data_IF_174008191607
#
_entry.id   IF_174008191607
#
_cell.length_a   1.000
_cell.length_b   1.000
_cell.length_c   1.000
_cell.angle_alpha   90.00
_cell.angle_beta   90.00
_cell.angle_gamma   90.00
#
_symmetry.space_group_name_H-M   'P 1'
#
loop_
_entity.id
_entity.type
_entity.pdbx_description
1 polymer ?
#
# COMPACT_ATOMS: atom_id res chain seq x y z
N UNK A 1 18.88 13.03 22.64
CA UNK A 1 20.45 12.62 23.18
C UNK A 1 19.76 11.56 24.43
N UNK A 2 19.91 9.94 24.19
CA UNK A 2 20.30 8.94 24.94
C UNK A 2 21.28 8.45 24.91
N UNK A 3 22.60 7.90 25.45
CA UNK A 3 23.55 6.92 25.49
C UNK A 3 23.38 5.98 26.33
N UNK A 4 23.07 4.94 25.49
CA UNK A 4 23.10 3.59 26.30
C UNK A 4 24.37 3.15 26.32
N UNK A 5 25.67 3.39 26.65
CA UNK A 5 26.93 2.27 27.83
C UNK A 5 28.01 3.29 28.18
N UNK A 6 28.72 2.73 28.57
CA UNK A 6 30.13 3.61 29.67
C UNK A 6 31.17 3.83 28.60
N UNK A 7 31.18 2.56 27.97
CA UNK A 7 31.54 2.78 26.80
C UNK A 7 31.60 3.56 25.52
N UNK A 8 31.93 5.14 25.59
CA UNK A 8 31.83 5.84 23.74
C UNK A 8 32.11 5.61 22.85
N UNK A 9 32.27 4.30 22.88
CA UNK A 9 33.01 3.83 21.35
C UNK A 9 32.04 3.91 19.75
N UNK A 10 30.58 4.20 20.49
CA UNK A 10 29.55 4.15 19.03
C UNK A 10 28.88 5.50 19.23
N UNK A 11 29.08 6.24 18.49
CA UNK A 11 28.29 7.23 18.03
C UNK A 11 27.05 7.21 17.30
N UNK A 12 25.72 7.26 17.54
CA UNK A 12 24.33 6.91 17.25
C UNK A 12 24.53 7.54 15.73
N UNK A 13 25.15 6.98 14.89
CA UNK A 13 25.17 7.54 13.51
C UNK A 13 24.18 6.71 12.55
N UNK A 14 22.81 6.97 13.07
CA UNK A 14 21.80 6.29 12.50
C UNK A 14 20.80 7.77 12.39
N UNK A 15 20.33 7.78 11.07
CA UNK A 15 19.50 9.40 10.50
C UNK A 15 18.43 9.20 11.16
N UNK A 16 18.29 8.33 12.25
CA UNK A 16 16.99 8.06 12.83
C UNK A 16 17.28 7.22 14.57
N UNK A 17 16.78 8.03 15.41
CA UNK A 17 17.27 7.73 16.46
C UNK A 17 16.29 6.81 17.46
N UNK A 18 14.84 6.19 16.50
CA UNK A 18 14.51 5.50 16.87
C UNK A 18 13.86 4.30 15.90
N UNK A 19 13.15 3.04 15.98
CA UNK A 19 12.71 2.11 15.15
C UNK A 19 11.22 2.34 15.64
N UNK A 20 10.16 2.86 14.46
CA UNK A 20 8.87 3.18 14.61
C UNK A 20 8.31 1.77 14.64
N UNK A 21 7.28 1.54 15.27
CA UNK A 21 6.76 0.24 15.49
C UNK A 21 5.25 0.44 13.90
N UNK A 22 5.28 1.81 13.78
CA UNK A 22 3.77 2.03 13.04
C UNK A 22 4.74 2.70 11.79
N UNK A 23 4.35 2.32 10.72
CA UNK A 23 4.58 3.04 8.92
C UNK A 23 3.35 3.80 8.34
N UNK A 24 3.50 5.07 8.44
CA UNK A 24 2.43 6.09 7.69
C UNK A 24 2.67 6.21 6.32
N UNK A 25 1.76 5.71 5.28
CA UNK A 25 2.12 5.65 3.65
C UNK A 25 0.71 6.71 3.54
N UNK A 26 1.07 7.06 1.87
CA UNK A 26 0.16 7.44 1.48
C UNK A 26 0.14 6.84 0.10
N UNK A 27 -1.52 6.45 0.15
CA UNK A 27 -2.08 5.20 -1.08
C UNK A 27 -2.97 6.46 -1.91
N UNK A 28 -2.43 6.30 -2.93
CA UNK A 28 -2.68 6.63 -4.82
C UNK A 28 -3.76 6.13 -5.07
N UNK A 29 -5.13 6.34 -5.35
CA UNK A 29 -5.79 5.67 -6.39
C UNK A 29 -6.32 6.71 -7.38
N UNK A 30 -7.05 6.08 -8.26
CA UNK A 30 -7.66 6.50 -9.84
C UNK A 30 -8.84 5.96 -9.90
N UNK A 31 -9.67 6.56 -10.46
CA UNK A 31 -11.02 6.36 -11.66
C UNK A 31 -10.80 6.68 -12.79
N UNK A 32 -12.12 6.07 -13.60
CA UNK A 32 -12.57 6.92 -14.45
C UNK A 32 -13.85 7.52 -14.48
N UNK A 33 -14.55 7.40 -12.78
CA UNK A 33 -15.30 8.08 -12.60
C UNK A 33 -15.55 8.43 -11.17
N UNK A 34 -16.24 9.03 -10.68
CA UNK A 34 -16.30 9.20 -9.52
C UNK A 34 -16.45 8.51 -7.97
N UNK A 35 -17.32 8.15 -8.58
CA UNK A 35 -18.39 6.85 -8.14
C UNK A 35 -17.34 5.45 -7.83
N UNK A 36 -15.94 5.20 -8.66
CA UNK A 36 -15.56 4.33 -8.89
C UNK A 36 -15.73 3.18 -10.65
N UNK A 37 -15.05 2.36 -10.28
CA UNK A 37 -14.10 2.05 -9.36
C UNK A 37 -12.90 2.79 -8.82
N UNK A 38 -12.44 2.71 -7.57
CA UNK A 38 -11.29 3.24 -7.44
C UNK A 38 -10.00 2.05 -7.23
N UNK A 39 -8.99 1.95 -8.67
CA UNK A 39 -8.20 1.13 -8.27
C UNK A 39 -6.70 1.80 -7.75
N UNK A 40 -5.80 1.59 -6.86
CA UNK A 40 -4.55 1.85 -6.45
C UNK A 40 -3.34 1.57 -7.21
N UNK A 41 -2.60 2.28 -7.02
CA UNK A 41 -1.14 2.62 -7.41
C UNK A 41 -0.35 1.94 -6.48
N UNK A 42 0.05 0.56 -7.42
CA UNK A 42 1.13 -0.58 -6.71
C UNK A 42 2.39 0.19 -6.76
N UNK A 43 3.32 0.46 -5.53
CA UNK A 43 4.47 0.44 -5.71
C UNK A 43 5.72 -0.59 -5.32
N UNK A 44 6.54 -0.28 -5.72
CA UNK A 44 7.84 -1.29 -6.20
C UNK A 44 8.15 -2.47 -4.69
N UNK A 45 8.12 -1.55 -3.36
CA UNK A 45 9.10 -1.47 -2.35
C UNK A 45 8.05 -1.36 -0.90
N UNK A 46 7.18 -0.02 -1.16
CA UNK A 46 6.58 0.42 0.11
C UNK A 46 5.07 -0.05 0.23
N UNK A 47 5.20 -0.30 1.62
CA UNK A 47 3.69 -0.91 1.54
C UNK A 47 2.36 -0.72 1.08
N UNK A 48 1.61 -1.50 0.44
CA UNK A 48 -0.14 -0.99 -0.01
C UNK A 48 -0.32 -2.44 0.04
N UNK A 49 -0.79 -3.57 -0.66
CA UNK A 49 -1.06 -4.77 -0.17
C UNK A 49 -0.57 -5.25 1.14
N UNK A 50 -1.37 -5.67 2.10
CA UNK A 50 -1.36 -6.27 3.05
C UNK A 50 -0.92 -7.72 3.41
N UNK A 51 -1.21 -8.36 2.14
CA UNK A 51 -0.65 -9.79 1.83
C UNK A 51 0.52 -9.53 1.19
N UNK A 52 1.33 -8.32 0.77
CA UNK A 52 2.82 -8.51 0.16
C UNK A 52 3.87 -8.98 1.73
N UNK A 53 4.70 -9.56 1.49
CA UNK A 53 5.92 -9.57 2.29
C UNK A 53 6.52 -8.30 1.79
N UNK A 54 7.44 -8.15 2.89
CA UNK A 54 8.02 -6.90 2.93
C UNK A 54 9.27 -7.16 1.92
N UNK A 55 9.97 -6.28 1.26
CA UNK A 55 11.07 -6.84 0.52
C UNK A 55 11.92 -6.42 0.93
N UNK A 56 13.18 -7.43 1.20
CA UNK A 56 14.46 -6.78 0.84
C UNK A 56 15.30 -5.95 0.07
N UNK A 57 15.41 -4.92 0.19
CA UNK A 57 15.95 -3.82 -0.54
C UNK A 57 17.49 -3.67 -1.13
N UNK A 58 18.20 -4.22 0.02
CA UNK A 58 19.48 -3.77 -0.17
C UNK A 58 20.77 -4.23 -1.11
N UNK A 59 21.48 -3.41 -1.95
CA UNK A 59 21.77 -2.05 -1.38
C UNK A 59 21.41 -0.95 -2.27
N UNK A 60 20.16 -1.34 -2.75
CA UNK A 60 19.28 -0.43 -4.04
C UNK A 60 18.55 0.04 -3.12
N UNK A 61 18.28 1.71 -3.52
CA UNK A 61 16.97 2.50 -3.28
C UNK A 61 16.17 3.01 -4.18
N UNK A 62 14.98 2.19 -4.29
CA UNK A 62 13.93 3.01 -4.81
C UNK A 62 13.30 4.50 -4.53
N UNK A 63 14.15 5.11 -5.46
CA UNK A 63 13.66 6.76 -5.21
C UNK A 63 12.02 7.32 -4.92
N UNK A 64 11.29 7.17 -5.83
CA UNK A 64 10.06 6.91 -5.90
C UNK A 64 9.80 7.24 -4.59
N UNK A 65 9.86 5.16 -4.43
CA UNK A 65 9.46 4.93 -2.91
C UNK A 65 9.88 5.52 -1.61
N UNK A 66 10.95 6.28 -1.74
CA UNK A 66 12.05 6.66 -0.33
C UNK A 66 11.17 7.97 -0.85
N UNK A 67 10.79 8.85 -1.60
CA UNK A 67 10.12 9.98 -1.49
C UNK A 67 9.03 9.99 -1.04
N UNK A 68 7.84 9.18 -1.44
CA UNK A 68 6.68 8.98 -0.94
C UNK A 68 6.59 8.75 0.61
N UNK A 69 7.46 7.83 1.09
CA UNK A 69 7.75 7.98 2.66
C UNK A 69 8.50 9.67 3.22
N UNK A 70 8.87 9.97 2.82
CA UNK A 70 9.49 11.58 3.44
C UNK A 70 8.07 12.16 3.01
N UNK A 71 7.08 11.91 2.09
CA UNK A 71 5.98 12.84 1.78
C UNK A 71 4.92 12.29 2.83
N UNK A 72 4.86 10.88 3.43
CA UNK A 72 4.47 10.47 4.25
C UNK A 72 3.93 10.51 5.84
N UNK A 73 5.74 10.82 6.03
CA UNK A 73 6.07 11.88 6.94
C UNK A 73 5.26 13.16 7.48
N UNK A 74 5.40 14.13 6.13
CA UNK A 74 4.55 14.94 6.57
C UNK A 74 3.69 15.62 6.59
N UNK A 75 3.09 16.59 7.52
CA UNK A 75 1.57 16.93 7.86
C UNK A 75 0.72 17.20 6.53
N UNK A 76 1.68 18.06 5.47
CA UNK A 76 0.30 18.47 4.60
C UNK A 76 1.58 18.21 3.19
N UNK A 77 0.84 17.93 2.02
CA UNK A 77 1.23 17.81 0.83
C UNK A 77 1.61 18.87 0.24
N UNK A 78 1.47 20.13 0.80
CA UNK A 78 2.50 21.36 0.50
C UNK A 78 3.63 21.49 0.57
N UNK A 79 3.97 20.92 1.65
CA UNK A 79 5.36 20.47 2.01
C UNK A 79 6.36 19.62 0.97
N UNK A 80 5.33 19.03 -0.21
CA UNK A 80 6.48 17.97 -1.12
C UNK A 80 5.46 18.12 -2.30
N UNK A 81 5.76 19.60 -3.16
CA UNK A 81 5.01 20.18 -4.40
C UNK A 81 5.58 18.93 -5.27
N UNK A 82 6.38 18.39 -5.26
CA UNK A 82 6.68 17.65 -6.82
C UNK A 82 5.73 16.15 -6.92
N UNK A 83 4.77 16.52 -5.74
CA UNK A 83 3.81 14.81 -5.25
C UNK A 83 2.45 15.82 -6.44
N UNK A 84 2.47 16.98 -6.45
CA UNK A 84 1.16 17.26 -7.61
C UNK A 84 1.26 17.00 -9.14
N UNK A 85 2.67 17.63 -9.23
CA UNK A 85 3.53 17.47 -10.64
C UNK A 85 2.99 15.82 -11.07
N UNK A 86 3.32 14.72 -9.65
CA UNK A 86 3.42 13.32 -9.94
C UNK A 86 2.17 12.89 -10.27
N UNK A 87 0.88 13.60 -9.46
CA UNK A 87 -0.28 12.80 -9.66
C UNK A 87 -1.17 13.42 -10.83
N UNK A 88 -0.41 14.47 -11.39
CA UNK A 88 -0.97 15.12 -12.85
C UNK A 88 -0.42 14.00 -13.53
N UNK A 89 0.72 13.82 -13.92
CA UNK A 89 1.36 13.10 -14.51
C UNK A 89 1.14 11.76 -14.72
N UNK A 90 0.12 11.36 -13.34
CA UNK A 90 -0.01 9.67 -12.83
C UNK A 90 -1.83 9.70 -13.95
N UNK A 91 -2.37 10.84 -13.84
CA UNK A 91 -3.35 11.41 -14.34
C UNK A 91 -3.40 11.24 -16.35
N UNK A 92 -2.56 11.98 -16.48
CA UNK A 92 -2.22 12.02 -17.58
C UNK A 92 -1.44 10.16 -18.38
N UNK A 93 -1.52 9.52 -17.45
CA UNK A 93 -0.84 8.20 -18.03
C UNK A 93 0.47 8.54 -18.64
N UNK A 94 1.57 9.16 -18.17
CA UNK A 94 2.58 9.77 -18.85
C UNK A 94 3.70 8.43 -18.44
N UNK A 95 3.99 7.30 -19.88
CA UNK A 95 4.74 6.14 -19.64
C UNK A 95 5.82 6.74 -18.78
N UNK A 96 6.65 7.01 -18.35
CA UNK A 96 8.02 7.56 -17.80
C UNK A 96 7.42 7.91 -16.31
N UNK A 97 6.01 7.99 -15.93
CA UNK A 97 5.71 8.00 -14.54
C UNK A 97 5.37 6.44 -14.25
N UNK A 98 4.60 6.24 -15.42
CA UNK A 98 3.83 4.49 -15.21
C UNK A 98 4.94 3.68 -14.77
N UNK A 99 5.90 3.57 -15.53
CA UNK A 99 6.88 2.94 -15.46
C UNK A 99 7.91 2.97 -13.58
N UNK A 100 7.66 4.02 -13.21
CA UNK A 100 8.46 3.82 -12.17
C UNK A 100 7.71 3.18 -10.95
N UNK A 101 6.50 2.48 -11.22
CA UNK A 101 5.34 2.10 -10.53
C UNK A 101 5.74 0.18 -10.45
N UNK A 102 5.37 -0.48 -9.90
CA UNK A 102 5.04 -1.72 -10.24
C UNK A 102 3.95 -2.51 -10.82
N UNK A 103 2.87 -1.49 -10.37
CA UNK A 103 1.59 -1.95 -11.30
C UNK A 103 0.80 -1.01 -11.82
N UNK A 104 0.45 -0.74 -12.72
CA UNK A 104 -0.48 0.47 -13.26
C UNK A 104 -1.63 -0.14 -13.65
N UNK A 105 -2.51 -0.06 -12.91
CA UNK A 105 -4.50 -0.30 -13.31
C UNK A 105 -5.03 0.13 -14.13
N UNK A 106 -4.74 0.83 -14.81
CA UNK A 106 -5.32 1.35 -16.52
C UNK A 106 -3.91 1.33 -17.69
N UNK A 107 -2.71 -0.12 -17.56
CA UNK A 107 -1.80 0.21 -18.55
C UNK A 107 -2.49 -0.69 -19.75
N UNK A 108 -3.50 -1.52 -19.26
CA UNK A 108 -4.28 -2.48 -20.37
C UNK A 108 -5.19 -1.54 -21.00
N UNK A 109 -5.58 -0.35 -20.74
CA UNK A 109 -6.97 0.09 -20.98
C UNK A 109 -5.75 1.54 -22.17
N UNK A 110 -4.53 1.55 -22.45
CA UNK A 110 -3.76 2.67 -23.24
C UNK A 110 -3.03 1.56 -24.09
N UNK A 111 -3.14 0.52 -24.07
CA UNK A 111 -1.82 -0.54 -25.49
C UNK A 111 -2.43 0.23 -26.35
N UNK A 112 -1.63 1.25 -27.52
CA UNK A 112 -1.74 1.82 -28.52
C UNK A 112 -1.79 0.76 -29.70
N UNK A 113 -2.78 0.00 -29.45
CA UNK A 113 -2.84 -1.04 -30.77
C UNK A 113 -4.44 -1.83 -30.21
N UNK A 114 -5.16 -1.16 -31.00
CA UNK A 114 -6.76 -2.67 -30.62
C UNK A 114 -7.34 -3.25 -29.55
N UNK A 115 -7.24 -2.54 -28.57
CA UNK A 115 -8.66 -2.95 -27.47
C UNK A 115 -8.80 -1.89 -26.47
N UNK A 116 -10.21 -2.41 -26.39
CA UNK A 116 -11.59 -1.74 -25.78
C UNK A 116 -10.89 0.01 -25.49
N UNK A 117 -10.43 1.11 -25.89
CA UNK A 117 -10.71 2.56 -25.97
C UNK A 117 -11.21 2.69 -24.35
N UNK A 118 -11.16 2.43 -23.13
CA UNK A 118 -11.84 2.64 -21.66
C UNK A 118 -10.86 3.94 -21.29
N UNK A 119 -11.83 4.82 -21.09
CA UNK A 119 -11.60 6.54 -20.71
C UNK A 119 -10.93 6.08 -19.65
N UNK A 120 -9.21 7.01 -19.89
CA UNK A 120 -8.15 7.11 -18.56
C UNK A 120 -8.63 7.78 -17.58
N UNK A 121 -7.69 7.04 -16.59
CA UNK A 121 -8.23 8.02 -14.90
C UNK A 121 -8.33 9.49 -14.77
N UNK A 122 -9.54 9.70 -14.64
CA UNK A 122 -9.97 11.11 -14.62
C UNK A 122 -10.10 11.94 -13.63
N UNK A 123 -9.97 11.13 -12.12
CA UNK A 123 -10.33 11.30 -10.71
C UNK A 123 -8.96 10.95 -10.33
N UNK A 124 -8.20 11.20 -9.30
CA UNK A 124 -7.51 11.01 -8.18
C UNK A 124 -7.60 11.38 -7.36
N UNK A 125 -7.04 10.45 -6.26
CA UNK A 125 -7.21 10.94 -5.02
C UNK A 125 -5.73 9.85 -4.05
N UNK A 126 -5.70 10.87 -2.80
CA UNK A 126 -4.23 10.30 -2.11
C UNK A 126 -5.37 9.97 -0.29
N UNK A 127 -4.91 8.90 -0.07
CA UNK A 127 -5.27 8.73 0.92
C UNK A 127 -4.26 8.02 2.35
N UNK A 128 -4.13 8.90 3.28
CA UNK A 128 -2.99 8.16 4.14
C UNK A 128 -3.72 7.36 5.22
N UNK A 129 -2.73 6.15 5.15
CA UNK A 129 -3.08 5.20 5.81
C UNK A 129 -1.90 4.90 6.85
N UNK A 130 -2.03 3.72 8.03
CA UNK A 130 -1.17 3.31 9.30
C UNK A 130 -0.79 2.03 8.77
N UNK A 131 0.48 1.43 8.90
CA UNK A 131 0.59 -0.04 8.62
C UNK A 131 1.14 -0.50 9.79
N UNK A 132 1.05 -1.67 10.41
CA UNK A 132 1.26 -2.30 11.45
C UNK A 132 1.57 -4.05 11.20
N UNK A 133 3.18 -4.04 11.62
CA UNK A 133 2.77 -5.91 10.76
C UNK A 133 1.90 -6.69 11.52
N UNK A 134 1.08 -7.41 11.29
CA UNK A 134 0.50 -8.48 11.72
C UNK A 134 0.77 -9.34 12.49
N UNK A 135 0.32 -8.64 14.11
CA UNK A 135 0.41 -9.66 14.86
C UNK A 135 -0.10 -10.54 15.17
N UNK A 136 0.20 -12.12 14.76
CA UNK A 136 -0.59 -13.43 15.43
C UNK A 136 -1.14 -13.34 16.38
N UNK A 137 -2.74 -13.01 16.59
CA UNK A 137 -3.19 -13.64 18.16
C UNK A 137 -2.96 -15.09 18.33
N UNK A 138 -2.06 -15.04 19.76
CA UNK A 138 -1.89 -16.42 19.75
C UNK A 138 -2.88 -16.97 20.69
N UNK A 139 -3.66 -17.65 20.06
CA UNK A 139 -4.86 -18.01 20.63
C UNK A 139 -4.64 -18.84 22.15
N UNK A 140 -5.39 -18.50 22.84
CA UNK A 140 -5.73 -19.18 24.35
C UNK A 140 -5.56 -20.68 23.99
N UNK A 141 -4.69 -21.15 24.71
CA UNK A 141 -5.17 -22.71 25.39
C UNK A 141 -6.24 -23.06 25.43
N UNK A 142 -6.97 -24.00 24.27
CA UNK A 142 -8.07 -24.53 24.49
C UNK A 142 -7.67 -25.76 25.19
N UNK A 143 -8.59 -26.33 26.61
CA UNK A 143 -8.40 -26.83 27.00
C UNK A 143 -8.80 -28.39 26.77
N UNK A 144 -7.81 -29.04 26.62
CA UNK A 144 -8.18 -30.33 26.09
C UNK A 144 -8.84 -30.99 27.22
N UNK A 145 -10.22 -31.23 26.76
CA UNK A 145 -11.27 -31.99 26.92
C UNK A 145 -10.83 -33.44 26.62
N UNK A 146 -11.03 -34.46 27.69
CA UNK A 146 -10.17 -35.58 27.78
C UNK A 146 -11.45 -36.12 27.82
N UNK A 147 -11.49 -36.93 26.52
CA UNK A 147 -12.53 -38.16 25.81
C UNK A 147 -11.56 -39.23 26.33
N UNK A 148 -12.81 -39.91 26.78
CA UNK A 148 -12.40 -41.47 27.54
C UNK A 148 -12.95 -42.04 26.21
N UNK A 149 -11.91 -43.31 26.04
CA UNK A 149 -12.44 -43.96 24.79
C UNK A 149 -13.69 -45.03 25.47
N UNK A 150 -14.21 -45.53 23.75
CA UNK A 150 -15.41 -46.70 23.95
C UNK A 150 -15.60 -46.63 22.52
N UNK A 151 -15.68 -48.07 22.11
CA UNK A 151 -16.07 -48.20 20.57
C UNK A 151 -17.54 -47.71 20.38
N UNK A 152 -17.41 -48.00 19.14
CA UNK A 152 -18.36 -49.18 18.28
C UNK A 152 -18.50 -48.37 16.38
N UNK A 153 -18.66 -49.90 15.81
CA UNK A 153 -18.40 -49.95 14.53
C UNK A 153 -19.44 -48.89 13.60
N UNK A 154 -18.72 -48.65 12.23
CA UNK A 154 -19.13 -48.66 10.42
C UNK A 154 -20.82 -48.85 9.88
N UNK A 155 -20.60 -47.75 8.96
CA UNK A 155 -21.24 -47.96 7.78
C UNK A 155 -21.24 -47.18 6.74
N UNK A 156 -20.76 -47.46 5.24
CA UNK A 156 -20.72 -46.80 4.29
C UNK A 156 -21.52 -45.50 3.99
N UNK A 157 -21.11 -44.43 3.10
CA UNK A 157 -21.88 -43.31 2.46
C UNK A 157 -21.02 -42.82 1.34
N UNK A 158 -21.36 -42.67 0.32
CA UNK A 158 -20.87 -42.68 -1.50
C UNK A 158 -20.46 -41.15 -0.80
N UNK A 159 -20.02 -40.10 -1.78
CA UNK A 159 -19.33 -39.07 -2.21
C UNK A 159 -18.17 -38.78 -2.62
N UNK A 160 -17.94 -38.39 -3.97
CA UNK A 160 -17.69 -37.41 -5.06
C UNK A 160 -16.72 -36.78 -4.99
N UNK A 161 -15.74 -37.34 -5.74
CA UNK A 161 -14.91 -35.92 -6.91
C UNK A 161 -13.29 -35.79 -5.83
N UNK A 162 -12.36 -36.17 -6.27
CA UNK A 162 -10.93 -35.75 -6.01
C UNK A 162 -11.13 -34.77 -7.25
N UNK A 163 -11.22 -32.84 -6.75
CA UNK A 163 -10.74 -32.35 -7.04
C UNK A 163 -9.79 -31.39 -6.57
N UNK A 164 -8.43 -31.77 -6.65
CA UNK A 164 -7.26 -30.76 -5.95
C UNK A 164 -7.41 -29.64 -6.11
N UNK A 165 -8.34 -29.02 -5.04
CA UNK A 165 -8.20 -27.01 -5.53
C UNK A 165 -7.03 -27.00 -4.19
N UNK A 166 -6.31 -26.77 -4.14
CA UNK A 166 -4.86 -25.61 -3.31
C UNK A 166 -5.43 -24.81 -2.87
N UNK A 167 -5.21 -24.96 -1.79
CA UNK A 167 -5.60 -23.89 -0.56
C UNK A 167 -5.20 -22.88 -0.16
N UNK A 168 -5.69 -21.92 -1.12
CA UNK A 168 -5.04 -20.02 -0.58
C UNK A 168 -6.24 -19.78 0.28
N UNK A 169 -7.35 -20.33 1.03
CA UNK A 169 -7.94 -19.52 1.88
C UNK A 169 -7.84 -19.73 3.23
N UNK A 170 -6.45 -19.31 3.85
CA UNK A 170 -5.79 -19.31 5.21
C UNK A 170 -4.64 -18.34 5.74
N UNK A 171 -4.01 -17.43 4.48
CA UNK A 171 -2.56 -17.14 4.96
C UNK A 171 -3.07 -15.99 5.57
N UNK A 172 -2.69 -15.62 7.26
CA UNK A 172 -2.82 -14.60 7.72
C UNK A 172 -2.50 -13.30 7.07
N UNK A 173 -2.60 -12.03 7.08
CA UNK A 173 -2.42 -10.71 6.43
C UNK A 173 -0.45 -10.72 7.07
N UNK A 174 0.33 -9.54 6.19
CA UNK A 174 1.47 -9.30 6.83
C UNK A 174 1.23 -8.28 7.14
N UNK A 175 0.87 -7.21 7.31
CA UNK A 175 0.14 -5.96 7.80
C UNK A 175 -1.38 -5.71 7.82
N UNK A 176 -1.41 -4.56 8.99
CA UNK A 176 -2.48 -4.36 9.21
C UNK A 176 -2.65 -2.75 8.43
N UNK A 177 -3.62 -3.25 8.00
CA UNK A 177 -3.85 -1.83 7.38
C UNK A 177 -5.00 -0.91 7.98
N UNK A 178 -4.28 0.39 8.54
CA UNK A 178 -5.44 1.69 9.16
C UNK A 178 -5.87 2.68 8.58
N UNK A 179 -6.88 3.33 7.76
CA UNK A 179 -7.29 4.08 6.93
C UNK A 179 -7.23 5.58 8.39
N UNK A 180 -6.60 6.31 8.25
CA UNK A 180 -6.25 7.49 8.85
C UNK A 180 -7.17 8.65 8.23
N UNK A 181 -6.97 9.35 7.26
CA UNK A 181 -7.76 10.63 6.38
C UNK A 181 -7.14 10.63 5.10
N UNK A 182 -8.38 11.26 4.10
CA UNK A 182 -7.62 11.66 3.10
C UNK A 182 -7.17 13.19 2.87
N UNK A 183 -6.38 13.23 2.08
CA UNK A 183 -5.39 14.41 1.95
C UNK A 183 -6.22 15.42 1.51
N UNK A 184 -6.37 15.18 0.43
CA UNK A 184 -7.53 16.53 -0.44
C UNK A 184 -8.29 16.65 0.68
N UNK A 185 -8.80 18.18 1.02
CA UNK A 185 -9.42 19.01 2.05
C UNK A 185 -11.01 19.25 1.61
N UNK A 186 -10.76 19.73 -0.05
CA UNK A 186 -12.31 20.32 0.00
C UNK A 186 -13.36 19.17 -0.70
N UNK A 187 -12.94 18.18 -1.68
CA UNK A 187 -13.46 17.03 -2.06
C UNK A 187 -13.30 15.42 -2.47
N UNK A 188 -12.23 15.31 -1.59
CA UNK A 188 -11.04 14.42 -1.01
C UNK A 188 -10.51 13.81 -2.66
N UNK A 189 -11.04 14.38 -3.98
CA UNK A 189 -10.46 13.75 -5.50
C UNK A 189 -10.34 15.09 -5.88
N UNK A 190 -8.87 14.95 -6.49
CA UNK A 190 -8.51 16.26 -7.70
C UNK A 190 -8.72 15.10 -8.96
N UNK A 191 -8.86 16.33 -10.12
CA UNK A 191 -8.92 15.99 -11.48
C UNK A 191 -7.64 17.19 -11.76
N UNK A 192 -7.26 16.99 -12.97
CA UNK A 192 -6.26 17.79 -13.65
C UNK A 192 -6.29 19.14 -13.97
N UNK A 193 -6.97 19.84 -13.99
CA UNK A 193 -7.70 20.92 -13.83
C UNK A 193 -7.63 21.38 -12.49
N UNK A 194 -7.80 20.94 -11.19
CA UNK A 194 -7.62 21.44 -9.92
C UNK A 194 -5.77 21.26 -9.47
N UNK A 195 -5.26 19.64 -9.89
CA UNK A 195 -4.12 19.90 -9.42
C UNK A 195 -2.92 21.13 -10.81
N UNK A 196 -3.46 21.24 -11.72
CA UNK A 196 -2.93 22.31 -12.49
C UNK A 196 -2.68 23.67 -12.03
N UNK A 197 -3.94 24.15 -11.33
CA UNK A 197 -4.26 25.36 -10.48
C UNK A 197 -3.48 25.25 -9.27
N UNK A 198 -3.17 24.39 -8.58
CA UNK A 198 -2.48 23.89 -7.53
C UNK A 198 -0.89 24.38 -8.32
N UNK A 199 -0.47 23.64 -8.77
CA UNK A 199 0.47 23.80 -9.48
C UNK A 199 0.73 25.25 -9.51
N UNK A 200 -0.06 25.94 -10.62
CA UNK A 200 0.56 27.40 -11.21
C UNK A 200 0.37 28.45 -9.82
N UNK A 201 -0.52 28.33 -8.59
CA UNK A 201 0.00 28.86 -7.70
C UNK A 201 1.58 28.63 -7.01
N UNK A 202 1.43 27.72 -6.49
CA UNK A 202 2.53 27.07 -5.72
C UNK A 202 3.80 27.26 -6.42
N UNK A 203 4.05 27.45 -7.79
CA UNK A 203 5.13 27.96 -8.74
C UNK A 203 5.14 29.11 -9.28
N UNK A 204 4.56 30.30 -8.31
CA UNK A 204 4.51 31.58 -8.47
C UNK A 204 5.18 32.12 -6.92
N UNK A 205 6.58 32.98 -7.55
CA UNK A 205 7.56 33.46 -6.59
C UNK A 205 7.01 34.06 -5.42
#
# INVERSE_FOLDING_TARGET
NSSFDPLRLINTYGAFGTVEEERHELIISAASDIDGPWKEYAFRVKPGDVMKAPKFISPYHYRLDWQMWIASACQTLDRSPWMYTFLLKLLRQEPDVTALLENDPFAADFDGGAGIQTDGPKYIRVDKYRYRFHRKTSGGKGKQGETDASDDNNSEGSGEGKSSDTDVRGRAPYWDREHIRRVFPRQGVATELILEDIIGRTGSP
#
